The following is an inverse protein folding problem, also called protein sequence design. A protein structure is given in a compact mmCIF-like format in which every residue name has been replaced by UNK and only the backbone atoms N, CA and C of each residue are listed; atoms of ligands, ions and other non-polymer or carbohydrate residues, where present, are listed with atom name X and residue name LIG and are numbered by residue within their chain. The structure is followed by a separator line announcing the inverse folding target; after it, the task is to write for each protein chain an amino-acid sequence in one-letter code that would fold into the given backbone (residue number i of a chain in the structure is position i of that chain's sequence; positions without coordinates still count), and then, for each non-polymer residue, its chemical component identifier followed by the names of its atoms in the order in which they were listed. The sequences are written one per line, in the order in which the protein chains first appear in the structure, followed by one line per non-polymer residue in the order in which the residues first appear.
data_IF_351010536105
#
_entry.id   IF_351010536105
#
_cell.length_a   1.000
_cell.length_b   1.000
_cell.length_c   1.000
_cell.angle_alpha   90.00
_cell.angle_beta   90.00
_cell.angle_gamma   90.00
#
_symmetry.space_group_name_H-M   'P 1'
#
loop_
_entity.id
_entity.type
_entity.pdbx_description
1 polymer ?
#
# COMPACT_ATOMS: atom_id res chain seq x y z
N UNK A 1 -9.23 2.94 2.23
CA UNK A 1 -9.21 4.03 1.77
C UNK A 1 -7.89 3.52 0.73
N UNK A 2 -8.54 3.94 -0.47
CA UNK A 2 -7.87 3.81 -1.61
C UNK A 2 -6.45 4.84 -1.59
N UNK A 3 -5.29 4.44 -1.70
CA UNK A 3 -4.17 5.53 -1.76
C UNK A 3 -4.30 5.83 -3.66
N UNK A 4 -4.40 5.62 -4.52
CA UNK A 4 -4.74 6.05 -5.55
C UNK A 4 -6.58 6.02 -5.89
N UNK A 5 -6.83 7.08 -6.18
CA UNK A 5 -8.13 7.17 -6.82
C UNK A 5 -8.46 7.20 -8.55
N UNK A 6 -7.78 5.81 -8.95
CA UNK A 6 -7.64 6.02 -10.48
C UNK A 6 -8.22 4.06 -10.15
N UNK A 7 -8.63 4.15 -11.69
CA UNK A 7 -8.28 2.79 -12.28
C UNK A 7 -7.59 2.19 -13.36
N UNK A 8 -6.30 3.35 -13.76
CA UNK A 8 -5.94 3.27 -14.04
C UNK A 8 -4.75 2.87 -14.20
N UNK A 9 -3.93 1.53 -14.40
CA UNK A 9 -2.89 1.04 -14.28
C UNK A 9 -1.50 1.92 -14.50
N UNK A 10 -0.66 2.27 -14.09
CA UNK A 10 0.62 2.59 -14.38
C UNK A 10 1.23 1.97 -15.33
N UNK A 11 1.89 2.37 -16.51
CA UNK A 11 2.55 1.94 -17.64
C UNK A 11 3.75 1.38 -17.47
N UNK A 12 4.36 1.69 -16.37
CA UNK A 12 5.52 1.13 -15.76
C UNK A 12 5.23 0.71 -14.63
N UNK A 13 5.36 -0.79 -14.09
CA UNK A 13 5.32 -1.19 -12.41
C UNK A 13 6.20 -0.25 -11.64
N UNK A 14 5.54 -0.18 -10.25
CA UNK A 14 6.49 0.56 -9.10
C UNK A 14 7.25 -0.43 -9.17
N UNK A 15 8.53 0.33 -8.53
CA UNK A 15 10.07 -0.93 -7.50
C UNK A 15 9.62 -1.20 -6.59
N UNK A 16 10.29 -2.28 -6.41
CA UNK A 16 9.62 -2.90 -4.69
C UNK A 16 9.66 -1.96 -3.95
N UNK A 17 10.75 -1.35 -3.48
CA UNK A 17 10.34 -0.13 -2.31
C UNK A 17 9.04 0.51 -2.86
N UNK A 18 8.94 0.86 -3.76
CA UNK A 18 7.66 1.99 -3.94
C UNK A 18 6.16 1.41 -3.46
N UNK A 19 6.62 0.27 -4.03
CA UNK A 19 5.50 -0.77 -3.86
C UNK A 19 4.88 -1.17 -2.26
N UNK A 20 6.31 -1.52 -1.25
CA UNK A 20 6.36 -1.59 0.17
C UNK A 20 5.90 -0.05 0.70
N UNK A 21 5.96 1.10 0.56
CA UNK A 21 5.66 2.61 0.53
C UNK A 21 4.13 2.49 0.15
N UNK A 22 3.46 1.94 -0.46
CA UNK A 22 2.23 1.94 -0.29
C UNK A 22 1.59 0.71 -0.35
N UNK A 23 2.07 -0.14 0.16
CA UNK A 23 1.16 -0.95 1.30
C UNK A 23 1.33 -0.16 2.61
N UNK A 24 2.72 0.14 3.16
CA UNK A 24 2.65 0.68 4.34
C UNK A 24 1.79 1.82 4.26
N UNK A 25 1.55 2.33 3.87
CA UNK A 25 0.48 3.55 3.76
C UNK A 25 -0.93 3.55 3.86
N UNK A 26 -0.86 1.85 3.30
CA UNK A 26 -2.48 1.12 3.58
C UNK A 26 -2.71 0.88 5.15
N UNK A 27 -1.19 0.83 5.94
CA UNK A 27 -1.79 0.60 7.30
C UNK A 27 -1.68 1.89 7.91
N UNK A 28 -0.58 1.95 8.85
CA UNK A 28 -0.67 2.91 9.76
C UNK A 28 0.76 3.81 9.46
N UNK A 29 1.48 3.46 8.09
CA UNK A 29 2.22 4.28 8.08
C UNK A 29 1.94 5.83 7.32
N UNK A 30 2.29 6.63 8.23
CA UNK A 30 2.05 8.30 7.63
C UNK A 30 2.87 9.20 6.05
N UNK A 31 4.06 8.23 5.90
CA UNK A 31 5.08 8.39 5.21
C UNK A 31 5.51 9.78 5.48
N UNK A 32 6.11 10.41 6.18
CA UNK A 32 6.34 11.77 6.18
C UNK A 32 7.94 11.40 6.22
N UNK A 33 8.28 13.22 5.48
CA UNK A 33 9.76 12.87 4.45
C UNK A 33 10.93 12.57 5.06
N UNK A 34 10.88 12.59 6.50
CA UNK A 34 11.84 11.55 7.52
C UNK A 34 11.41 10.26 8.04
N UNK A 35 10.28 9.98 7.79
CA UNK A 35 10.12 8.77 8.66
C UNK A 35 10.62 7.36 8.70
N UNK A 36 11.83 7.63 7.60
CA UNK A 36 12.30 6.49 7.15
C UNK A 36 11.47 5.79 6.76
N UNK A 37 12.19 3.80 6.44
CA UNK A 37 11.92 2.97 5.67
C UNK A 37 10.34 2.24 6.65
N UNK A 38 9.46 2.18 5.96
CA UNK A 38 8.60 1.65 7.02
C UNK A 38 9.09 0.02 7.57
N UNK A 39 8.49 -0.14 9.02
CA UNK A 39 8.82 -1.68 9.66
C UNK A 39 7.62 -2.57 9.17
N UNK A 40 8.80 -4.12 8.94
CA UNK A 40 7.82 -5.34 8.64
C UNK A 40 6.60 -4.94 9.13
N UNK A 41 6.09 -4.92 10.42
CA UNK A 41 4.93 -4.97 10.84
C UNK A 41 3.98 -3.95 10.72
N UNK A 42 3.83 -2.81 10.07
CA UNK A 42 3.55 -1.76 9.31
C UNK A 42 2.85 -2.00 7.44
N UNK A 43 4.16 -2.67 7.34
CA UNK A 43 3.93 -3.17 5.77
C UNK A 43 2.68 -4.41 5.98
N UNK A 44 2.83 -5.37 6.60
CA UNK A 44 2.16 -6.65 7.53
C UNK A 44 0.77 -5.93 7.54
N UNK A 45 0.29 -5.11 8.62
CA UNK A 45 -0.93 -4.61 8.45
C UNK A 45 -1.66 -3.76 7.18
N UNK A 46 -0.52 -3.04 6.33
CA UNK A 46 -0.84 -2.63 5.34
C UNK A 46 -1.78 -3.48 4.37
N UNK A 47 -1.10 -4.80 4.19
CA UNK A 47 -1.22 -5.75 3.29
C UNK A 47 -2.61 -7.02 3.62
N UNK A 48 -2.40 -7.04 4.62
CA UNK A 48 -3.77 -7.48 4.99
C UNK A 48 -4.79 -6.53 5.11
N UNK A 49 -4.83 -5.24 4.80
CA UNK A 49 -5.99 -4.82 4.68
C UNK A 49 -6.42 -4.83 2.57
N UNK A 50 -5.39 -4.87 1.93
CA UNK A 50 -5.03 -5.26 0.62
C UNK A 50 -5.77 -6.15 -0.22
N UNK A 51 -5.66 -7.38 1.17
CA UNK A 51 -6.39 -9.06 0.71
C UNK A 51 -7.68 -8.49 1.22
N UNK A 52 -8.17 -8.02 2.26
CA UNK A 52 -9.55 -7.85 2.45
C UNK A 52 -10.48 -7.34 1.58
N UNK A 53 -9.68 -5.84 1.13
CA UNK A 53 -9.90 -5.39 0.19
C UNK A 53 -10.73 -6.43 -1.75
N UNK A 54 -9.48 -7.08 -1.65
CA UNK A 54 -9.39 -7.81 -2.89
C UNK A 54 -10.73 -8.77 -2.69
N UNK A 55 -11.02 -9.35 -1.75
CA UNK A 55 -12.19 -10.56 -1.05
C UNK A 55 -13.73 -9.31 -1.57
N UNK A 56 -13.57 -8.46 -0.87
CA UNK A 56 -14.68 -8.00 -1.07
C UNK A 56 -15.26 -7.28 -2.33
N UNK A 57 -14.12 -6.87 -3.62
CA UNK A 57 -13.74 -6.77 -4.97
C UNK A 57 -14.52 -7.87 -5.41
N UNK A 58 -14.56 -9.40 -4.96
CA UNK A 58 -14.50 -10.60 -5.88
C UNK A 58 -16.38 -11.14 -5.40
N UNK A 59 -17.08 -10.14 -5.43
CA UNK A 59 -18.48 -10.42 -4.56
C UNK A 59 -19.30 -9.80 -5.29
#
# INVERSE_FOLDING_TARGET
MLIHKTNILPHQPPTLGEAVKWIARLGVHLRRKSDGPPELKVVWLGYQRVCDQQVFMRL
#
